data_IF_391482896488
#
_entry.id   IF_391482896488
#
_cell.length_a   1.000
_cell.length_b   1.000
_cell.length_c   1.000
_cell.angle_alpha   90.00
_cell.angle_beta   90.00
_cell.angle_gamma   90.00
#
_symmetry.space_group_name_H-M   'P 1'
#
loop_
_entity.id
_entity.type
_entity.pdbx_description
1 polymer ?
#
# COMPACT_ATOMS: atom_id res chain seq x y z
N UNK A 1 2.25 3.17 -11.10
CA UNK A 1 2.98 2.20 -10.40
C UNK A 1 3.04 0.80 -11.25
N UNK A 2 2.11 0.48 -11.00
CA UNK A 2 2.03 -1.37 -11.69
C UNK A 2 2.33 -1.25 -12.76
N UNK A 3 2.49 -0.19 -14.17
CA UNK A 3 2.68 -0.26 -15.26
C UNK A 3 4.48 -0.49 -15.15
N UNK A 4 5.04 -0.55 -14.33
CA UNK A 4 6.49 -0.52 -14.39
C UNK A 4 7.11 -1.91 -14.06
N UNK A 5 5.82 -3.09 -13.37
CA UNK A 5 6.20 -4.04 -12.77
C UNK A 5 5.48 -5.05 -12.93
N UNK A 6 5.20 -5.46 -14.37
CA UNK A 6 3.81 -6.33 -14.86
C UNK A 6 3.47 -7.82 -14.39
N UNK A 7 4.51 -7.94 -13.83
CA UNK A 7 5.09 -9.58 -13.41
C UNK A 7 3.60 -9.74 -12.04
N UNK A 8 3.08 -8.43 -11.78
CA UNK A 8 1.74 -8.82 -10.63
C UNK A 8 0.80 -8.83 -11.28
N UNK A 9 0.61 -8.83 -12.29
CA UNK A 9 -0.92 -9.56 -13.39
C UNK A 9 -0.21 -10.90 -13.29
N UNK A 10 0.72 -11.82 -12.61
CA UNK A 10 0.23 -13.35 -12.84
C UNK A 10 0.72 -13.60 -10.70
N UNK A 11 -0.21 -12.73 -10.25
CA UNK A 11 -0.78 -12.54 -9.28
C UNK A 11 -1.85 -12.80 -8.84
N UNK A 12 -2.09 -11.44 -9.64
CA UNK A 12 -3.59 -11.33 -9.62
C UNK A 12 -4.71 -10.60 -10.77
N UNK A 13 -5.81 -10.95 -10.56
CA UNK A 13 -6.87 -9.95 -11.68
C UNK A 13 -6.53 -8.27 -11.12
N UNK A 14 -6.86 -7.50 -11.85
CA UNK A 14 -6.47 -6.47 -11.47
C UNK A 14 -6.88 -5.00 -11.79
N UNK A 15 -8.73 -4.58 -10.30
CA UNK A 15 -9.33 -2.99 -10.49
C UNK A 15 -8.30 -1.65 -9.87
N UNK A 16 -8.08 -1.30 -11.04
CA UNK A 16 -6.75 -0.23 -11.01
C UNK A 16 -7.72 1.29 -10.40
N UNK A 17 -7.88 1.55 -8.83
CA UNK A 17 -8.40 2.69 -8.81
C UNK A 17 -7.40 3.24 -8.53
N UNK A 18 -7.41 4.55 -9.53
CA UNK A 18 -6.28 6.13 -8.92
C UNK A 18 -7.41 6.96 -8.18
N UNK A 19 -7.16 7.42 -6.57
CA UNK A 19 -7.67 8.20 -5.56
C UNK A 19 -7.12 9.59 -5.40
N UNK A 20 -6.23 9.51 -5.30
CA UNK A 20 -5.74 10.78 -4.51
C UNK A 20 -3.78 11.10 -5.33
N UNK A 21 -4.06 11.97 -6.06
CA UNK A 21 -3.09 12.29 -6.62
C UNK A 21 -2.20 13.98 -6.19
N UNK A 22 -1.48 13.07 -4.94
CA UNK A 22 -0.44 14.36 -4.19
C UNK A 22 0.88 13.33 -3.13
N UNK A 23 1.61 14.00 -3.34
CA UNK A 23 3.02 14.09 -2.21
C UNK A 23 2.17 13.14 -1.03
N UNK A 24 3.20 12.52 -0.28
CA UNK A 24 2.62 12.01 0.65
C UNK A 24 2.45 12.82 2.01
N UNK A 25 3.51 13.79 1.80
CA UNK A 25 3.78 14.62 3.22
C UNK A 25 2.59 16.04 3.01
N UNK A 26 1.78 15.93 1.89
CA UNK A 26 0.62 16.69 1.71
C UNK A 26 -0.80 16.21 1.90
N UNK A 27 -0.65 14.97 2.31
CA UNK A 27 -2.05 13.72 2.53
C UNK A 27 -2.89 14.62 4.11
N UNK A 28 -4.04 14.27 4.18
CA UNK A 28 -4.69 15.01 5.08
C UNK A 28 -6.36 13.81 5.11
N UNK A 29 -6.52 14.11 6.31
CA UNK A 29 -7.69 13.16 7.31
C UNK A 29 -8.91 13.15 6.01
N UNK A 30 -9.32 13.76 5.16
CA UNK A 30 -10.18 13.55 4.14
C UNK A 30 -10.07 12.51 2.97
N UNK A 31 -8.61 12.55 2.89
CA UNK A 31 -8.20 11.43 1.60
C UNK A 31 -8.15 10.30 2.13
N UNK A 32 -7.69 9.92 3.74
CA UNK A 32 -7.76 8.63 3.94
C UNK A 32 -9.88 8.21 4.22
N UNK A 33 -10.40 9.23 4.47
CA UNK A 33 -12.42 8.84 4.31
C UNK A 33 -12.58 8.56 2.52
N UNK A 34 -11.47 9.41 2.10
CA UNK A 34 -12.33 8.61 0.70
C UNK A 34 -11.68 7.31 -0.25
N UNK A 35 -10.19 7.13 0.92
CA UNK A 35 -10.02 6.00 0.20
C UNK A 35 -10.26 4.61 1.16
N UNK A 36 -10.92 4.96 2.39
CA UNK A 36 -11.71 3.72 3.60
C UNK A 36 -13.02 3.69 2.88
N UNK A 37 -13.52 4.83 2.11
CA UNK A 37 -14.83 4.64 1.29
C UNK A 37 -15.23 3.60 0.49
N UNK A 38 -13.71 3.89 -0.24
CA UNK A 38 -13.79 3.34 -1.63
C UNK A 38 -13.55 1.77 -1.56
N UNK A 39 -12.24 1.67 -0.72
CA UNK A 39 -12.65 0.07 0.11
C UNK A 39 -13.84 -0.51 0.52
N UNK A 40 -14.82 0.13 0.87
CA UNK A 40 -16.24 0.04 1.80
C UNK A 40 -16.72 -0.55 0.41
N UNK A 41 -16.80 0.42 -0.33
CA UNK A 41 -17.98 0.61 -2.06
C UNK A 41 -17.43 -1.29 -2.09
N UNK A 42 -16.09 -0.96 -3.04
CA UNK A 42 -15.69 -2.30 -3.59
C UNK A 42 -15.61 -3.45 -2.94
N UNK A 43 -15.95 -4.08 -1.23
CA UNK A 43 -15.67 -4.68 -0.36
C UNK A 43 -16.14 -6.42 -1.03
N UNK A 44 -17.23 -6.43 -1.60
CA UNK A 44 -17.73 -7.76 -2.39
C UNK A 44 -17.51 -7.78 -3.50
N UNK A 45 -16.73 -7.27 -3.89
CA UNK A 45 -16.05 -7.15 -5.54
C UNK A 45 -14.53 -7.49 -5.67
N UNK A 46 -13.76 -7.85 -4.62
CA UNK A 46 -11.78 -7.93 -4.49
C UNK A 46 -11.98 -9.24 -2.66
N UNK A 47 -10.97 -10.02 -3.07
CA UNK A 47 -10.31 -10.95 -2.28
C UNK A 47 -9.45 -9.99 -1.07
N UNK A 48 -8.96 -8.70 -2.08
CA UNK A 48 -7.81 -7.97 -1.20
C UNK A 48 -7.04 -6.78 -1.76
N UNK A 49 -6.68 -5.80 -1.63
CA UNK A 49 -7.06 -4.51 -1.46
C UNK A 49 -5.37 -3.90 -1.59
N UNK A 50 -5.62 -2.95 -2.64
CA UNK A 50 -4.49 -2.20 -3.33
C UNK A 50 -5.08 -0.41 -3.75
N UNK A 51 -4.23 0.64 -3.58
CA UNK A 51 -2.98 1.81 -2.41
C UNK A 51 -1.68 1.77 -2.23
N UNK A 52 -1.24 2.82 -3.20
CA UNK A 52 0.51 3.24 -3.21
C UNK A 52 0.56 4.69 -2.49
N UNK A 53 1.33 4.92 -1.91
CA UNK A 53 1.82 6.39 -1.45
C UNK A 53 3.31 6.70 -1.59
N UNK A 54 3.84 7.63 -1.53
CA UNK A 54 5.26 8.04 -0.70
C UNK A 54 5.36 7.58 0.55
N UNK A 55 6.80 6.83 1.05
CA UNK A 55 6.89 6.51 2.43
C UNK A 55 6.64 7.25 3.25
N UNK A 56 7.05 8.92 3.58
CA UNK A 56 7.10 9.53 4.27
C UNK A 56 6.10 9.44 5.35
N UNK A 57 4.80 9.84 5.00
CA UNK A 57 3.58 9.75 5.85
C UNK A 57 2.46 8.05 6.03
N UNK A 58 3.83 6.76 4.65
CA UNK A 58 2.46 5.87 4.66
C UNK A 58 2.35 5.08 6.08
N UNK A 59 3.40 5.05 7.11
CA UNK A 59 2.75 4.56 8.28
C UNK A 59 1.16 5.40 8.89
N UNK A 60 1.54 6.73 8.96
CA UNK A 60 0.42 7.46 9.75
C UNK A 60 -1.30 6.76 9.02
N UNK A 61 -1.18 6.71 7.37
CA UNK A 61 -2.21 6.18 6.28
C UNK A 61 -2.82 4.57 6.81
N UNK A 62 -1.96 3.95 6.85
CA UNK A 62 -1.84 2.35 7.35
C UNK A 62 -2.16 2.65 8.86
N UNK A 63 -1.98 3.42 9.93
CA UNK A 63 -2.14 3.69 10.97
C UNK A 63 -3.80 4.26 10.91
N UNK A 64 -4.13 4.93 10.29
CA UNK A 64 -5.68 5.79 10.03
C UNK A 64 -6.25 5.01 9.50
N UNK A 65 -6.32 4.07 8.84
CA UNK A 65 -7.09 3.01 7.63
C UNK A 65 -7.32 2.15 8.69
N UNK A 66 -6.29 1.72 9.53
CA UNK A 66 -6.39 0.89 10.68
C UNK A 66 -7.45 0.90 11.48
N UNK A 67 -8.45 2.02 11.48
CA UNK A 67 -9.43 2.56 12.60
C UNK A 67 -10.57 3.16 12.24
N UNK A 68 -10.77 3.49 10.90
CA UNK A 68 -11.54 3.51 9.93
C UNK A 68 -11.98 2.74 9.18
N UNK A 69 -11.53 1.16 8.76
CA UNK A 69 -11.85 0.15 8.32
C UNK A 69 -11.95 -1.35 9.38
N UNK A 70 -13.44 -1.22 9.98
CA UNK A 70 -13.37 -2.18 11.09
C UNK A 70 -14.47 -3.63 10.22
N UNK A 71 -13.82 -4.04 10.50
CA UNK A 71 -14.17 -5.92 10.63
C UNK A 71 -14.22 -6.18 9.10
N UNK A 72 -13.06 -6.00 8.27
CA UNK A 72 -12.43 -6.10 7.20
C UNK A 72 -12.26 -7.80 6.81
N UNK A 73 -12.80 -7.76 5.67
CA UNK A 73 -12.88 -9.36 5.12
C UNK A 73 -11.63 -10.05 4.19
N UNK A 74 -11.01 -9.21 4.26
CA UNK A 74 -9.57 -9.18 3.54
C UNK A 74 -8.41 -8.84 3.91
N UNK A 75 -7.41 -8.82 3.53
CA UNK A 75 -5.88 -7.91 3.62
C UNK A 75 -6.28 -6.39 3.38
N UNK A 76 -5.35 -5.82 3.70
CA UNK A 76 -5.15 -4.14 3.71
C UNK A 76 -3.61 -4.16 3.24
N UNK A 77 -2.73 -3.62 3.07
CA UNK A 77 -1.27 -3.63 3.36
C UNK A 77 -0.42 -2.46 2.57
N UNK A 78 0.17 -1.41 3.53
CA UNK A 78 -0.05 0.38 2.55
C UNK A 78 1.37 0.45 1.75
N UNK A 79 1.48 0.96 0.12
CA UNK A 79 2.79 0.73 -0.71
C UNK A 79 3.55 2.28 -0.88
N UNK A 80 4.56 2.35 -0.73
CA UNK A 80 5.27 3.17 -1.10
C UNK A 80 7.07 2.45 -1.44
N UNK A 81 7.47 3.25 -2.47
CA UNK A 81 9.21 3.15 -2.99
C UNK A 81 9.74 4.25 -2.07
N UNK A 82 10.91 3.99 -1.91
CA UNK A 82 11.82 4.58 -1.55
C UNK A 82 12.62 4.86 -2.61
N UNK A 83 13.16 4.10 -3.72
CA UNK A 83 13.60 4.76 -4.95
C UNK A 83 12.67 4.73 -6.16
N UNK A 84 12.36 5.90 -7.14
CA UNK A 84 11.72 5.35 -8.21
C UNK A 84 11.84 4.03 -8.97
N UNK A 85 10.45 3.72 -9.70
CA UNK A 85 10.55 2.95 -10.17
C UNK A 85 11.01 2.51 -11.56
N UNK A 86 11.53 3.32 -12.34
CA UNK A 86 12.72 3.29 -13.15
C UNK A 86 14.00 3.69 -12.81
N UNK A 87 14.24 3.95 -11.68
CA UNK A 87 16.20 3.84 -11.40
C UNK A 87 16.68 2.27 -11.02
N UNK A 88 17.31 2.12 -11.25
CA UNK A 88 18.14 1.03 -10.94
C UNK A 88 18.42 1.01 -9.51
N UNK A 89 18.60 0.02 -9.06
CA UNK A 89 18.12 -0.01 -7.28
C UNK A 89 17.15 -0.20 -6.93
N UNK A 90 16.22 -0.04 -7.56
CA UNK A 90 14.48 0.65 -6.98
C UNK A 90 14.05 -0.86 -6.15
N UNK A 91 13.99 -0.61 -5.01
CA UNK A 91 13.25 -1.14 -4.04
C UNK A 91 11.63 -1.42 -4.67
N UNK A 92 11.43 -0.91 -5.73
CA UNK A 92 9.56 -0.70 -6.02
C UNK A 92 8.94 -2.36 -6.13
N UNK A 93 9.97 -2.79 -7.47
CA UNK A 93 9.66 -4.36 -7.90
C UNK A 93 8.98 -5.28 -6.90
N UNK A 94 10.46 -6.01 -6.26
CA UNK A 94 10.43 -6.63 -4.77
C UNK A 94 9.05 -6.00 -4.04
N UNK A 95 8.66 -5.04 -3.59
CA UNK A 95 8.25 -4.39 -2.06
C UNK A 95 6.54 -4.74 -3.32
N UNK A 96 6.50 -4.32 -4.47
CA UNK A 96 5.19 -4.66 -4.99
C UNK A 96 5.19 -6.35 -5.02
N UNK A 97 6.00 -7.21 -5.33
CA UNK A 97 5.49 -8.63 -5.67
C UNK A 97 5.11 -9.14 -3.99
N UNK A 98 5.85 -8.86 -3.22
CA UNK A 98 5.63 -9.19 -1.70
C UNK A 98 4.12 -8.41 -1.25
N UNK A 99 3.29 -7.04 -2.08
CA UNK A 99 2.35 -6.98 -1.48
C UNK A 99 1.31 -7.52 -2.08
N UNK A 100 1.51 -8.45 -3.39
CA UNK A 100 0.15 -8.62 -4.15
C UNK A 100 -0.07 -10.26 -3.61
N UNK A 101 0.72 -10.79 -3.28
CA UNK A 101 1.14 -12.39 -2.13
C UNK A 101 0.73 -12.10 -0.93
N UNK A 102 0.73 -11.12 0.03
CA UNK A 102 0.35 -10.61 1.14
C UNK A 102 -0.97 -10.39 0.87
N UNK A 103 -1.62 -9.38 0.07
CA UNK A 103 -2.94 -9.65 -0.35
C UNK A 103 -3.74 -10.42 -0.75
N UNK A 104 -3.04 -11.70 -1.63
CA UNK A 104 -3.57 -13.18 -1.98
C UNK A 104 -3.94 -14.28 -1.09
N UNK A 105 -2.49 -14.82 -0.67
CA UNK A 105 -2.15 -15.44 -0.04
C UNK A 105 -1.68 -15.75 1.86
N UNK A 106 -2.98 -14.31 2.18
CA UNK A 106 -2.63 -14.74 3.83
C UNK A 106 -4.19 -14.65 4.55
N UNK A 107 -4.20 -15.36 5.18
CA UNK A 107 -5.90 -14.91 5.98
C UNK A 107 -6.02 -14.14 7.05
N UNK A 108 -4.33 -13.24 7.46
CA UNK A 108 -4.54 -11.92 8.24
C UNK A 108 -5.26 -10.36 7.76
N UNK A 109 -6.78 -10.48 7.95
CA UNK A 109 -7.95 -9.73 7.19
C UNK A 109 -7.65 -8.44 8.38
N UNK A 110 -6.22 -7.54 8.53
CA UNK A 110 -5.57 -6.59 8.91
C UNK A 110 -5.77 -5.68 7.92
N UNK A 111 -5.66 -4.05 8.37
CA UNK A 111 -4.24 -3.47 7.93
C UNK A 111 -2.61 -3.38 7.75
N UNK A 112 -2.28 -3.84 6.95
CA UNK A 112 -0.86 -4.23 6.84
C UNK A 112 0.37 -3.51 6.37
N UNK A 113 1.46 -3.67 6.44
CA UNK A 113 2.77 -2.93 5.75
C UNK A 113 3.52 -4.12 5.70
N UNK A 114 4.06 -4.55 4.55
CA UNK A 114 4.99 -5.30 3.80
C UNK A 114 6.34 -4.13 2.53
N UNK A 115 7.47 -4.50 3.37
CA UNK A 115 8.71 -3.64 2.47
C UNK A 115 10.11 -4.55 3.03
N UNK A 116 11.01 -4.82 1.98
CA UNK A 116 11.99 -5.60 2.02
C UNK A 116 11.95 -6.49 3.00
N UNK A 117 10.99 -7.93 2.54
CA UNK A 117 10.75 -8.50 3.04
C UNK A 117 10.34 -8.40 4.94
N UNK A 118 9.55 -7.64 5.21
CA UNK A 118 9.04 -7.14 6.55
C UNK A 118 7.36 -7.46 6.53
N UNK A 119 6.37 -7.86 7.14
CA UNK A 119 5.37 -7.80 7.24
C UNK A 119 5.06 -6.87 8.47
N UNK A 120 4.47 -5.97 8.78
CA UNK A 120 3.83 -4.77 10.04
C UNK A 120 2.43 -4.89 10.29
N UNK A 121 1.58 -5.08 11.19
CA UNK A 121 0.55 -3.96 11.21
C UNK A 121 0.48 -2.47 11.15
N UNK A 122 -0.29 -2.16 10.78
CA UNK A 122 -0.35 -0.34 10.38
C UNK A 122 -0.33 0.13 11.06
N UNK A 123 -1.28 0.14 12.62
CA UNK A 123 -0.84 0.68 13.80
C UNK A 123 0.19 0.22 14.62
N UNK A 124 0.99 -0.13 14.01
CA UNK A 124 2.34 -0.44 14.97
C UNK A 124 3.52 -0.76 14.62
N UNK A 125 3.59 0.58 13.11
CA UNK A 125 4.50 0.47 12.33
C UNK A 125 5.18 2.03 12.49
N UNK A 126 6.29 2.17 12.10
CA UNK A 126 6.89 3.75 12.37
C UNK A 126 7.88 3.85 11.28
N UNK A 127 8.23 4.98 10.76
CA UNK A 127 9.25 5.69 9.82
C UNK A 127 10.44 5.68 10.97
N UNK A 128 12.03 5.26 10.70
CA UNK A 128 12.71 5.17 11.32
C UNK A 128 14.31 5.91 11.20
N UNK A 129 13.94 6.92 10.47
CA UNK A 129 14.88 7.74 10.28
C UNK A 129 15.02 7.86 8.94
N UNK A 130 15.69 9.05 8.20
CA UNK A 130 15.88 9.67 7.11
C UNK A 130 17.39 9.47 6.73
N UNK A 131 17.56 8.21 5.26
CA UNK A 131 18.67 8.06 4.67
C UNK A 131 19.32 6.88 5.48
N UNK A 132 19.74 5.53 4.69
CA UNK A 132 20.58 4.48 5.11
C UNK A 132 19.95 3.76 6.38
N UNK A 133 18.50 3.40 5.74
CA UNK A 133 17.71 1.92 6.04
C UNK A 133 16.97 2.01 5.65
N UNK A 134 16.72 0.22 4.85
CA UNK A 134 15.65 -0.38 4.57
C UNK A 134 14.36 -0.68 5.55
N UNK A 135 12.55 -0.09 4.69
CA UNK A 135 11.47 -0.63 5.24
C UNK A 135 10.63 0.95 4.61
N UNK A 136 9.10 0.78 4.33
CA UNK A 136 7.75 0.34 4.51
C UNK A 136 6.87 0.70 3.09
N UNK A 137 5.90 -0.75 2.80
CA UNK A 137 4.86 -0.75 1.57
C UNK A 137 3.79 -1.30 2.16
N UNK A 138 2.89 -2.16 1.70
CA UNK A 138 2.87 -2.77 0.18
C UNK A 138 1.05 -2.67 -0.52
N UNK A 139 0.33 -1.73 -0.83
CA UNK A 139 -1.40 -1.88 -1.86
C UNK A 139 -0.60 -0.79 -3.11
N UNK A 140 -1.83 -0.97 -4.05
CA UNK A 140 -1.24 0.22 -5.41
C UNK A 140 -2.45 1.23 -5.91
N UNK A 141 -2.38 2.27 -5.83
CA UNK A 141 -3.44 3.98 -5.88
C UNK A 141 -2.15 5.05 -6.69
N UNK A 142 -2.16 4.46 -7.67
CA UNK A 142 -1.33 6.27 -8.66
C UNK A 142 -1.55 7.46 -7.90
N UNK A 143 -1.26 8.24 -8.44
CA UNK A 143 -0.08 8.76 -9.37
C UNK A 143 0.65 9.67 -8.34
N UNK A 144 1.74 9.76 -9.21
CA UNK A 144 3.29 10.39 -8.91
C UNK A 144 3.24 11.49 -10.21
N UNK A 145 3.57 12.64 -10.11
CA UNK A 145 5.06 13.14 -11.13
C UNK A 145 6.00 13.11 -10.38
#
# INVERSE_FOLDING_TARGET
MVSFIPEVNGIADLDIVDLVMTDSSNLQPHHWVSVAKKIYEKRNEVDGVVITQGTDTLHYTASALSFLLQNLPFPVVVTGSQVPPHKIGSDAKRNMLDAFRVATETDICEVLVVFNSKILRGNRSKKSGNWNSRRLKALVCYHLG
#
